data_IF_655973451364
#
_entry.id   IF_655973451364
#
_cell.length_a   1.000
_cell.length_b   1.000
_cell.length_c   1.000
_cell.angle_alpha   90.00
_cell.angle_beta   90.00
_cell.angle_gamma   90.00
#
_symmetry.space_group_name_H-M   'P 1'
#
loop_
_entity.id
_entity.type
_entity.pdbx_description
1 polymer ?
#
# COMPACT_ATOMS: atom_id res chain seq x y z
N UNK A 1 31.22 10.09 8.67
CA UNK A 1 29.66 9.21 8.84
C UNK A 1 29.31 7.95 8.22
N UNK A 2 29.63 6.62 8.46
CA UNK A 2 29.36 5.63 7.52
C UNK A 2 28.14 4.99 8.30
N UNK A 3 26.94 5.11 8.62
CA UNK A 3 25.51 4.68 9.60
C UNK A 3 24.93 4.32 8.85
N UNK A 4 24.64 4.47 7.54
CA UNK A 4 23.19 3.95 6.73
C UNK A 4 23.38 2.84 5.91
N UNK A 5 25.21 2.00 5.61
CA UNK A 5 24.70 1.02 4.85
C UNK A 5 24.38 -0.79 6.27
N UNK A 6 25.11 -0.47 7.22
CA UNK A 6 24.63 -1.61 8.30
C UNK A 6 23.48 -1.33 8.92
N UNK A 7 22.35 -0.28 8.49
CA UNK A 7 21.29 -0.05 9.29
C UNK A 7 19.98 -0.32 8.52
N UNK A 8 20.70 -0.82 6.95
CA UNK A 8 19.98 -1.18 5.96
C UNK A 8 19.75 -2.56 5.58
N UNK A 9 20.56 -2.99 6.03
CA UNK A 9 21.65 -4.84 5.96
C UNK A 9 20.58 -4.48 6.99
N UNK A 10 20.05 -4.58 8.30
CA UNK A 10 19.90 -4.97 9.44
C UNK A 10 18.07 -5.07 9.45
N UNK A 11 17.74 -4.24 8.48
CA UNK A 11 16.58 -4.18 7.79
C UNK A 11 15.91 -5.03 6.87
N UNK A 12 16.81 -4.69 5.76
CA UNK A 12 16.34 -6.07 4.84
C UNK A 12 16.28 -7.54 5.49
N UNK A 13 17.21 -8.16 6.26
CA UNK A 13 17.69 -9.42 7.20
C UNK A 13 16.03 -9.54 7.94
N UNK A 14 16.19 -8.71 8.83
CA UNK A 14 14.76 -8.73 9.42
C UNK A 14 13.49 -8.90 8.69
N UNK A 15 13.09 -7.79 7.49
CA UNK A 15 12.06 -7.71 6.93
C UNK A 15 11.90 -8.95 5.82
N UNK A 16 13.27 -9.80 5.50
CA UNK A 16 13.04 -10.69 4.62
C UNK A 16 12.95 -11.81 5.47
N UNK A 17 13.22 -11.98 6.79
CA UNK A 17 12.65 -13.21 7.55
C UNK A 17 11.24 -13.44 8.02
N UNK A 18 10.54 -12.17 7.73
CA UNK A 18 9.16 -12.39 8.42
C UNK A 18 8.39 -12.21 7.01
N UNK A 19 7.27 -13.64 6.43
CA UNK A 19 6.75 -13.96 5.68
C UNK A 19 5.24 -13.44 5.96
N UNK A 20 4.76 -13.58 7.00
CA UNK A 20 3.15 -13.28 7.01
C UNK A 20 2.68 -12.17 8.29
N UNK A 21 1.81 -11.55 7.84
CA UNK A 21 1.37 -10.34 8.71
C UNK A 21 0.04 -11.04 10.00
N UNK A 22 -0.12 -10.66 11.19
CA UNK A 22 -0.80 -10.83 12.21
C UNK A 22 -2.22 -10.25 12.28
N UNK A 23 -2.37 -9.53 10.97
CA UNK A 23 -3.82 -8.98 10.53
C UNK A 23 -5.09 -10.32 10.49
N UNK A 24 -5.71 -9.88 11.09
CA UNK A 24 -6.77 -10.60 11.11
C UNK A 24 -7.88 -9.96 10.16
N UNK A 25 -8.57 -10.55 8.99
CA UNK A 25 -9.76 -9.88 8.43
C UNK A 25 -10.99 -9.84 9.43
N UNK A 26 -11.35 -8.53 9.38
CA UNK A 26 -13.07 -8.61 9.65
C UNK A 26 -14.01 -9.00 9.10
N UNK A 27 -15.41 -9.01 9.27
CA UNK A 27 -16.30 -8.95 7.86
C UNK A 27 -16.01 -7.89 7.26
N UNK A 28 -16.11 -6.44 8.02
CA UNK A 28 -15.89 -5.04 7.66
C UNK A 28 -15.06 -5.05 6.18
N UNK A 29 -13.78 -5.58 7.23
CA UNK A 29 -12.93 -5.26 6.21
C UNK A 29 -12.94 -6.26 4.77
N UNK A 30 -13.34 -7.54 4.39
CA UNK A 30 -13.70 -7.99 3.27
C UNK A 30 -14.93 -7.26 2.81
N UNK A 31 -16.05 -7.04 3.25
CA UNK A 31 -17.18 -5.90 2.33
C UNK A 31 -16.50 -4.87 1.85
N UNK A 32 -15.77 -4.45 2.75
CA UNK A 32 -14.73 -2.80 2.07
C UNK A 32 -13.73 -3.29 0.87
N UNK A 33 -13.43 -4.39 0.92
CA UNK A 33 -12.16 -4.73 -0.21
C UNK A 33 -13.35 -5.18 -1.49
N UNK A 34 -14.22 -5.91 -1.24
CA UNK A 34 -15.55 -5.93 -2.20
C UNK A 34 -16.01 -5.23 -2.88
N UNK A 35 -16.32 -4.20 -2.14
CA UNK A 35 -17.21 -2.92 -2.95
C UNK A 35 -15.55 -1.97 -3.60
N UNK A 36 -14.38 -2.02 -3.02
CA UNK A 36 -13.00 -1.80 -3.75
C UNK A 36 -13.21 -2.21 -4.92
N UNK A 37 -13.00 -3.87 -5.11
CA UNK A 37 -13.08 -4.28 -6.39
C UNK A 37 -13.89 -3.75 -7.52
N UNK A 38 -15.17 -3.57 -7.10
CA UNK A 38 -16.07 -3.14 -7.97
C UNK A 38 -16.07 -1.33 -8.46
N UNK A 39 -15.52 -0.42 -7.23
CA UNK A 39 -15.49 1.00 -7.38
C UNK A 39 -14.08 1.47 -8.78
N UNK A 40 -14.86 2.36 -9.36
CA UNK A 40 -14.50 3.56 -10.07
C UNK A 40 -13.99 4.79 -9.73
N UNK A 41 -14.67 5.77 -8.84
CA UNK A 41 -14.32 6.61 -8.64
C UNK A 41 -13.65 7.51 -7.45
N UNK A 42 -12.56 8.24 -7.52
CA UNK A 42 -11.39 8.47 -6.97
C UNK A 42 -12.79 9.31 -5.58
N UNK A 43 -13.47 9.92 -4.88
CA UNK A 43 -14.17 10.32 -4.14
C UNK A 43 -14.81 9.08 -3.31
N UNK A 44 -15.68 7.55 -3.80
CA UNK A 44 -15.82 6.44 -3.44
C UNK A 44 -14.76 5.33 -2.99
N UNK A 45 -13.75 5.56 -3.43
CA UNK A 45 -12.43 4.80 -3.40
C UNK A 45 -11.33 5.51 -2.35
N UNK A 46 -11.65 7.13 -2.24
CA UNK A 46 -11.36 7.88 -0.39
C UNK A 46 -11.74 6.87 0.60
N UNK A 47 -13.27 7.15 0.55
CA UNK A 47 -13.84 6.23 1.51
C UNK A 47 -13.82 5.47 2.03
N UNK A 48 -14.09 3.88 0.52
CA UNK A 48 -13.89 2.75 1.29
C UNK A 48 -12.96 2.48 1.26
N UNK A 49 -11.11 2.63 0.84
CA UNK A 49 -10.34 2.81 1.19
C UNK A 49 -9.99 3.19 2.83
N UNK A 50 -10.11 4.54 3.08
CA UNK A 50 -9.90 4.93 4.53
C UNK A 50 -10.75 3.77 5.59
N UNK A 51 -12.10 3.30 4.79
CA UNK A 51 -12.43 2.39 6.21
C UNK A 51 -11.83 1.44 6.23
N UNK A 52 -11.47 0.82 4.92
CA UNK A 52 -10.41 -0.57 5.03
C UNK A 52 -9.38 -0.23 5.81
N UNK A 53 -8.72 0.72 5.46
CA UNK A 53 -7.38 0.73 6.25
C UNK A 53 -7.91 0.94 7.90
N UNK A 54 -8.58 1.74 8.53
CA UNK A 54 -9.61 1.97 9.15
C UNK A 54 -9.41 0.46 10.85
N UNK A 55 -10.08 -0.74 9.41
CA UNK A 55 -10.44 -1.89 10.00
C UNK A 55 -8.75 -2.87 10.22
N UNK A 56 -7.90 -2.30 8.98
CA UNK A 56 -6.76 -3.20 9.72
C UNK A 56 -6.29 -2.83 10.53
N UNK A 57 -6.07 -1.34 10.60
CA UNK A 57 -5.14 -0.63 11.77
C UNK A 57 -5.95 -1.02 13.30
N UNK A 58 -7.10 -0.91 13.49
CA UNK A 58 -7.42 -1.31 14.49
C UNK A 58 -7.30 -3.33 15.30
N UNK A 59 -7.35 -4.29 13.65
CA UNK A 59 -7.21 -5.24 14.14
C UNK A 59 -5.65 -5.27 14.29
N UNK A 60 -4.85 -4.69 14.22
CA UNK A 60 -3.65 -4.63 14.45
C UNK A 60 -3.06 -3.58 15.68
N UNK A 61 -3.87 -3.56 16.51
CA UNK A 61 -3.94 -1.98 17.33
C UNK A 61 -2.89 -0.86 17.18
N UNK A 62 -2.78 -0.55 16.10
CA UNK A 62 -2.00 0.68 15.56
C UNK A 62 -2.49 1.77 15.07
N UNK A 63 -2.17 2.87 15.27
CA UNK A 63 -2.79 4.24 14.26
C UNK A 63 -2.89 3.90 12.95
N UNK A 64 -4.28 4.47 12.03
CA UNK A 64 -4.35 4.53 11.41
C UNK A 64 -3.64 5.56 10.38
N UNK A 65 -3.44 4.86 8.96
CA UNK A 65 -3.09 5.51 7.93
C UNK A 65 -4.05 6.59 7.54
N UNK A 66 -3.69 7.96 7.13
CA UNK A 66 -4.35 8.99 6.58
C UNK A 66 -4.35 8.12 4.83
N UNK A 67 -5.58 8.31 4.16
CA UNK A 67 -5.49 7.84 2.82
C UNK A 67 -5.95 9.36 2.01
N UNK A 68 -5.45 9.66 0.54
CA UNK A 68 -5.66 10.58 0.09
C UNK A 68 -5.61 10.11 -1.34
N UNK A 69 -6.73 9.66 -2.09
CA UNK A 69 -7.07 9.30 -3.64
C UNK A 69 -7.02 10.53 -4.26
N UNK A 70 -6.41 11.29 -4.98
CA UNK A 70 -6.71 12.29 -5.95
C UNK A 70 -7.24 11.75 -7.91
N UNK A 71 -7.91 12.45 -8.05
CA UNK A 71 -8.60 12.12 -9.77
C UNK A 71 -8.02 12.35 -10.41
N UNK A 72 -6.57 12.39 -10.58
CA UNK A 72 -5.59 12.78 -11.58
C UNK A 72 -4.29 11.53 -11.72
N UNK A 73 -3.54 12.09 -12.94
CA UNK A 73 -2.62 11.09 -13.60
C UNK A 73 -1.79 10.24 -12.23
N UNK A 74 -1.10 9.23 -12.35
CA UNK A 74 0.41 8.99 -11.56
C UNK A 74 1.54 9.58 -12.18
N UNK A 75 2.22 10.21 -11.13
CA UNK A 75 3.13 10.67 -11.82
C UNK A 75 4.32 9.85 -12.57
N UNK A 76 4.91 10.29 -13.25
CA UNK A 76 5.51 9.75 -14.20
C UNK A 76 6.52 10.85 -15.08
N UNK A 77 7.54 10.41 -15.52
CA UNK A 77 8.25 10.89 -16.29
C UNK A 77 9.00 10.40 -17.50
N UNK A 78 8.83 11.02 -18.47
CA UNK A 78 9.17 11.05 -19.98
C UNK A 78 10.93 10.98 -20.26
N UNK A 79 11.51 10.55 -21.09
CA UNK A 79 12.63 10.30 -22.13
C UNK A 79 12.78 10.31 -23.45
N UNK A 80 12.66 11.03 -24.09
CA UNK A 80 12.33 11.18 -26.20
C UNK A 80 11.41 9.98 -26.00
N UNK A 81 10.11 10.77 -25.05
CA UNK A 81 8.71 9.81 -25.40
C UNK A 81 8.85 8.61 -25.03
N UNK A 82 9.42 8.20 -24.34
CA UNK A 82 9.03 6.39 -23.59
C UNK A 82 9.35 7.04 -22.08
N UNK A 83 8.46 6.12 -21.35
CA UNK A 83 7.79 6.59 -19.84
C UNK A 83 9.39 5.48 -19.07
N UNK A 84 9.36 6.19 -18.47
CA UNK A 84 11.22 5.84 -17.75
C UNK A 84 10.60 5.17 -16.01
N UNK A 85 9.64 6.10 -15.14
CA UNK A 85 9.56 5.47 -14.39
C UNK A 85 7.57 6.43 -14.19
N UNK A 86 7.01 5.16 -13.25
CA UNK A 86 5.81 6.10 -12.62
C UNK A 86 5.58 5.55 -11.16
N UNK A 87 4.43 6.03 -10.50
CA UNK A 87 4.43 6.16 -9.05
C UNK A 87 3.07 6.21 -9.32
N UNK A 88 2.50 4.52 -8.85
CA UNK A 88 0.93 4.68 -8.64
C UNK A 88 0.61 5.01 -7.27
N UNK A 89 1.47 4.88 -6.36
CA UNK A 89 0.92 5.46 -5.08
C UNK A 89 2.41 5.61 -4.22
N UNK A 90 2.23 6.41 -2.82
CA UNK A 90 3.45 6.92 -2.04
C UNK A 90 3.03 6.71 -0.54
N UNK A 91 3.46 5.70 0.21
CA UNK A 91 3.30 5.84 1.77
C UNK A 91 4.66 6.85 2.29
N UNK A 92 3.88 8.16 3.30
CA UNK A 92 4.91 9.13 3.81
C UNK A 92 4.38 9.05 5.21
N UNK A 93 5.59 8.83 6.47
CA UNK A 93 4.77 9.57 7.70
C UNK A 93 3.24 9.19 7.95
N UNK A 94 2.94 7.81 7.79
CA UNK A 94 1.05 7.45 8.08
C UNK A 94 0.66 8.09 7.09
N UNK A 95 0.85 8.62 5.72
CA UNK A 95 -0.15 9.70 5.03
C UNK A 95 0.30 8.05 3.76
N UNK A 96 -1.21 8.16 3.76
CA UNK A 96 -1.06 6.91 1.92
C UNK A 96 -1.41 8.02 0.65
N UNK A 97 -1.11 8.51 -0.20
CA UNK A 97 -1.26 8.74 -1.39
C UNK A 97 -1.44 8.19 -3.04
N UNK A 98 -2.48 8.06 -3.29
CA UNK A 98 -3.23 7.32 -4.64
C UNK A 98 -2.97 7.85 -5.50
N UNK A 99 -3.14 7.98 -7.13
CA UNK A 99 -3.46 8.28 -8.52
C UNK A 99 -4.21 7.60 -8.78
N UNK A 100 -6.16 8.23 -9.13
CA UNK A 100 -7.20 7.19 -9.74
C UNK A 100 -6.67 7.15 -11.02
N UNK A 101 -6.13 7.51 -12.27
CA UNK A 101 -5.56 7.33 -13.30
C UNK A 101 -4.37 7.24 -13.91
N UNK A 102 -4.28 6.32 -14.72
CA UNK A 102 -3.53 5.80 -15.54
C UNK A 102 -2.12 6.88 -15.70
N UNK A 103 -0.98 6.80 -15.98
CA UNK A 103 0.04 7.48 -15.99
C UNK A 103 0.02 8.44 -17.50
N UNK A 104 -0.40 7.77 -18.94
CA UNK A 104 0.05 8.02 -19.62
C UNK A 104 -1.68 8.32 -20.56
N UNK A 105 -2.54 7.62 -21.27
CA UNK A 105 -3.46 7.54 -21.02
C UNK A 105 -4.82 8.00 -20.11
N UNK A 106 -4.10 8.63 -19.33
CA UNK A 106 -5.26 9.47 -17.60
C UNK A 106 -6.53 8.02 -17.80
N UNK A 107 -6.60 7.14 -18.50
CA UNK A 107 -7.64 5.93 -17.94
C UNK A 107 -8.03 5.85 -16.57
N UNK A 108 -9.09 5.77 -15.96
CA UNK A 108 -9.04 5.71 -14.45
C UNK A 108 -8.72 3.66 -13.92
N UNK A 109 -7.77 3.77 -13.01
CA UNK A 109 -6.99 2.63 -13.00
C UNK A 109 -8.22 1.17 -12.90
N UNK A 110 -8.17 0.02 -13.11
CA UNK A 110 -9.02 -0.76 -12.86
C UNK A 110 -8.64 -1.29 -11.21
N UNK A 111 -10.07 -1.80 -11.07
CA UNK A 111 -9.92 -1.60 -9.36
C UNK A 111 -9.23 -2.81 -8.71
N UNK A 112 -8.86 -3.53 -9.16
CA UNK A 112 -7.95 -4.91 -8.82
C UNK A 112 -6.39 -3.62 -8.75
N UNK A 113 -5.79 -3.14 -9.52
CA UNK A 113 -5.04 -2.46 -9.30
C UNK A 113 -4.78 -1.45 -8.48
N UNK A 114 -6.26 -0.53 -8.09
CA UNK A 114 -5.95 0.72 -6.99
C UNK A 114 -6.14 0.04 -5.71
N UNK A 115 -6.51 -1.73 -5.44
CA UNK A 115 -6.64 -2.48 -4.34
C UNK A 115 -4.81 -3.22 -4.09
N UNK A 116 -4.35 -3.17 -5.14
CA UNK A 116 -3.06 -3.85 -5.20
C UNK A 116 -2.06 -3.17 -4.58
N UNK A 117 -2.13 -1.51 -5.14
CA UNK A 117 -1.53 -0.33 -4.61
C UNK A 117 -1.53 -0.41 -3.30
N UNK A 118 -3.01 0.37 -2.83
CA UNK A 118 -3.45 0.56 -1.54
C UNK A 118 -2.74 -0.45 -0.70
N UNK A 119 -2.83 -2.10 -0.69
CA UNK A 119 -1.97 -2.87 -0.05
C UNK A 119 -0.89 -2.88 0.13
N UNK A 120 -0.25 -2.41 -1.12
CA UNK A 120 1.31 -2.15 -1.03
C UNK A 120 1.40 -1.23 -0.07
N UNK A 121 0.76 0.43 0.05
CA UNK A 121 1.76 1.09 0.75
C UNK A 121 1.05 1.26 2.02
N UNK A 122 0.26 -0.29 2.56
CA UNK A 122 0.04 -0.53 3.66
C UNK A 122 0.66 -1.02 4.51
N UNK A 123 1.64 -2.26 3.73
CA UNK A 123 2.30 -2.62 3.79
C UNK A 123 3.61 -1.85 4.54
N UNK A 124 4.32 -1.03 3.67
CA UNK A 124 4.65 0.30 4.36
C UNK A 124 4.71 0.89 5.88
N UNK A 125 3.28 1.29 5.87
CA UNK A 125 2.81 1.39 7.36
C UNK A 125 2.76 0.14 8.19
N UNK A 126 2.48 -0.92 7.97
CA UNK A 126 2.83 -2.08 8.57
C UNK A 126 3.88 -2.50 9.34
N UNK A 127 5.37 -2.41 8.51
CA UNK A 127 6.56 -2.20 8.35
C UNK A 127 7.21 -1.67 9.73
N UNK A 128 6.69 0.23 9.30
CA UNK A 128 7.09 0.98 10.55
C UNK A 128 6.28 0.52 11.71
N UNK A 129 4.82 0.61 11.70
CA UNK A 129 3.92 0.65 12.90
C UNK A 129 4.30 -0.87 13.99
N UNK A 130 4.03 -2.08 13.41
CA UNK A 130 4.08 -3.02 13.81
C UNK A 130 5.72 -3.61 13.51
N UNK A 131 6.36 -3.82 12.75
CA UNK A 131 7.80 -4.44 12.75
C UNK A 131 8.71 -3.27 13.61
N UNK A 132 8.54 -1.87 13.08
CA UNK A 132 9.68 -1.45 13.70
C UNK A 132 10.57 -1.16 13.01
N UNK A 133 10.92 -0.99 11.96
CA UNK A 133 11.63 -1.07 10.67
C UNK A 133 12.01 -0.15 10.80
N UNK A 134 13.28 1.03 10.64
CA UNK A 134 13.94 1.79 10.63
C UNK A 134 13.39 2.41 8.75
N UNK A 135 13.23 1.66 7.94
CA UNK A 135 13.05 1.10 6.66
C UNK A 135 12.69 0.38 6.40
N UNK A 136 11.71 0.80 5.19
CA UNK A 136 10.76 -0.81 4.69
C UNK A 136 10.93 -0.65 3.43
N UNK A 137 12.21 -1.93 3.23
CA UNK A 137 12.58 -2.35 2.27
C UNK A 137 11.73 -3.13 1.43
N UNK A 138 11.52 -3.13 0.04
CA UNK A 138 10.54 -4.27 -0.78
C UNK A 138 11.82 -5.64 -0.82
N UNK A 139 12.09 -6.56 0.36
CA UNK A 139 12.47 -7.82 0.25
C UNK A 139 11.53 -8.48 -0.08
N UNK A 140 12.12 -9.47 -0.42
CA UNK A 140 10.72 -11.18 -0.76
C UNK A 140 9.74 -11.10 0.77
N UNK A 141 10.30 -10.75 2.07
CA UNK A 141 9.49 -11.22 2.98
C UNK A 141 8.12 -9.77 3.16
N UNK A 142 8.42 -8.65 2.24
CA UNK A 142 7.70 -7.45 2.42
C UNK A 142 6.45 -7.90 1.32
N UNK A 143 7.23 -8.87 0.06
CA UNK A 143 5.98 -9.54 -0.47
C UNK A 143 5.23 -10.61 -0.18
N UNK A 144 5.83 -11.20 0.77
CA UNK A 144 5.36 -12.42 0.82
C UNK A 144 3.87 -11.97 2.33
N UNK A 145 4.16 -10.73 2.80
CA UNK A 145 3.06 -10.08 3.54
C UNK A 145 2.52 -9.50 2.99
N UNK A 146 2.58 -8.94 1.47
CA UNK A 146 1.49 -8.33 1.03
C UNK A 146 0.58 -9.29 0.14
N UNK A 147 1.31 -10.54 -0.33
CA UNK A 147 0.46 -11.70 -0.29
C UNK A 147 -0.79 -12.21 0.86
N UNK A 148 0.16 -12.04 1.78
CA UNK A 148 -0.95 -13.12 2.99
C UNK A 148 -1.84 -12.13 3.33
N UNK A 149 -1.72 -10.62 3.25
CA UNK A 149 -2.89 -9.55 3.43
C UNK A 149 -4.06 -9.78 2.49
N UNK A 150 -3.92 -9.78 1.23
CA UNK A 150 -4.24 -9.76 0.36
C UNK A 150 -5.18 -11.41 -0.25
N UNK A 151 -4.32 -12.27 0.74
CA UNK A 151 -5.67 -13.76 0.64
C UNK A 151 -6.19 -13.28 2.09
N UNK A 152 -6.27 -12.60 2.76
CA UNK A 152 -7.05 -13.38 4.08
C UNK A 152 -8.01 -11.63 3.52
N UNK A 153 -8.02 -10.64 3.03
CA UNK A 153 -9.02 -10.07 2.66
C UNK A 153 -9.97 -10.02 1.28
N UNK A 154 -9.28 -11.53 0.36
CA UNK A 154 -10.20 -11.38 -0.42
C UNK A 154 -10.93 -13.07 -0.34
N UNK A 155 -10.53 -13.79 1.09
CA UNK A 155 -11.25 -14.89 0.76
C UNK A 155 -13.03 -14.72 1.22
#
# INVERSE_FOLDING_TARGET
MFFGDNTNKAAYKKSNSIKSTSFQPTGAASAYTKKLLTSISASERQVLGQCLLNEMSRSLSISSAQLFVHDKPQKHSLKNGKLMRKTYGTYKDGKITLSNKTAIREAVIAPKTFLDTLIHEFIHHYDYKVLKLPVSLHTAGFYYRLGDIMKKLIK
#
